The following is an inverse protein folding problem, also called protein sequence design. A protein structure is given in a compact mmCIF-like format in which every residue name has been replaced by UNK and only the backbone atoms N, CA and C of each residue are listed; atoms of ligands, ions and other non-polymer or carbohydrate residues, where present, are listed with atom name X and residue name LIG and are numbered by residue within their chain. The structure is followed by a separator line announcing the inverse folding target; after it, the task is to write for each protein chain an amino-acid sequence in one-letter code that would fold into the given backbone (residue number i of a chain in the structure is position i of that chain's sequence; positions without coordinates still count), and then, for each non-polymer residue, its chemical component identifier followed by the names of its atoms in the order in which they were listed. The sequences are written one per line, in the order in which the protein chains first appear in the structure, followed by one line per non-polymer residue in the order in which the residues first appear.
data_IF_558117227105
#
_entry.id   IF_558117227105
#
_cell.length_a   1.000
_cell.length_b   1.000
_cell.length_c   1.000
_cell.angle_alpha   90.00
_cell.angle_beta   90.00
_cell.angle_gamma   90.00
#
_symmetry.space_group_name_H-M   'P 1'
#
loop_
_entity.id
_entity.type
_entity.pdbx_description
1 polymer ?
#
# COMPACT_ATOMS: atom_id res chain seq x y z
N UNK A 1 -28.54 -5.45 3.04
CA UNK A 1 -27.41 -6.76 2.67
C UNK A 1 -26.54 -5.68 2.75
N UNK A 2 -25.26 -4.70 3.51
CA UNK A 2 -24.13 -4.49 3.21
C UNK A 2 -23.09 -5.61 3.15
N UNK A 3 -23.17 -5.69 1.50
CA UNK A 3 -21.56 -6.65 0.92
C UNK A 3 -20.50 -5.58 2.30
N UNK A 4 -19.97 -6.15 3.19
CA UNK A 4 -19.11 -5.38 4.31
C UNK A 4 -17.70 -6.00 2.93
N UNK A 5 -17.59 -6.08 1.34
CA UNK A 5 -16.47 -6.11 1.11
C UNK A 5 -15.64 -4.81 1.41
N UNK A 6 -14.60 -5.61 2.44
CA UNK A 6 -13.40 -4.81 2.84
C UNK A 6 -12.52 -4.79 1.52
N UNK A 7 -13.05 -4.18 0.27
CA UNK A 7 -12.10 -3.76 -0.83
C UNK A 7 -10.96 -2.87 0.33
N UNK A 8 -9.83 -3.60 -0.13
CA UNK A 8 -8.62 -3.54 0.49
C UNK A 8 -7.96 -1.87 0.27
N UNK A 9 -8.80 -0.78 -0.04
CA UNK A 9 -8.59 0.06 -0.09
C UNK A 9 -7.55 1.28 1.15
N UNK A 10 -6.62 0.60 1.93
CA UNK A 10 -6.41 1.71 2.77
C UNK A 10 -4.41 1.71 2.63
N UNK A 11 -4.67 3.16 2.40
CA UNK A 11 -3.50 3.71 2.50
C UNK A 11 -2.81 3.89 0.71
N UNK A 12 -2.20 4.91 0.58
CA UNK A 12 -2.20 5.38 -1.20
C UNK A 12 -1.38 6.70 -1.17
N UNK A 13 -1.00 6.96 -2.42
CA UNK A 13 -0.35 8.11 -2.27
C UNK A 13 -0.82 8.67 -4.04
N UNK A 14 -1.81 9.90 -3.81
CA UNK A 14 -2.04 10.90 -5.31
C UNK A 14 -0.52 11.08 -5.59
N UNK A 15 -0.26 10.46 -7.15
CA UNK A 15 1.66 11.33 -7.31
C UNK A 15 0.88 12.34 -8.11
N UNK A 16 1.88 13.59 -7.96
CA UNK A 16 1.62 15.20 -8.43
C UNK A 16 2.92 15.08 -9.39
N UNK A 17 2.21 16.47 -10.19
CA UNK A 17 3.13 16.64 -11.13
C UNK A 17 4.88 16.68 -10.74
N UNK A 18 5.36 16.28 -11.51
CA UNK A 18 7.09 15.95 -11.26
C UNK A 18 7.39 14.79 -10.38
N UNK A 19 6.59 14.51 -9.70
CA UNK A 19 6.79 13.05 -9.26
C UNK A 19 6.42 11.73 -9.51
N UNK A 20 6.75 10.55 -8.93
CA UNK A 20 6.72 9.28 -9.43
C UNK A 20 6.53 8.32 -8.31
N UNK A 21 6.17 7.20 -8.51
CA UNK A 21 6.12 6.33 -7.03
C UNK A 21 7.07 5.81 -6.50
N UNK A 22 8.21 6.14 -6.86
CA UNK A 22 10.01 6.21 -6.11
C UNK A 22 9.86 7.74 -5.50
N UNK A 23 9.14 8.67 -6.07
CA UNK A 23 9.46 9.70 -5.09
C UNK A 23 9.19 9.55 -3.19
N UNK A 24 10.11 10.32 -2.40
CA UNK A 24 9.84 10.15 -1.19
C UNK A 24 8.91 10.29 -0.47
N UNK A 25 8.25 11.36 -0.83
CA UNK A 25 6.67 11.46 -0.47
C UNK A 25 6.03 10.37 -0.67
N UNK A 26 5.92 9.81 -1.91
CA UNK A 26 4.87 9.04 -2.65
C UNK A 26 5.40 7.44 -1.55
N UNK A 27 7.17 7.68 -1.11
CA UNK A 27 7.02 5.86 -1.04
C UNK A 27 6.70 6.37 0.53
N UNK A 28 6.79 7.41 1.22
CA UNK A 28 6.03 7.73 2.75
C UNK A 28 4.97 7.21 2.77
N UNK A 29 3.86 7.95 2.05
CA UNK A 29 2.21 7.65 1.65
C UNK A 29 1.89 6.33 1.54
N UNK A 30 2.82 5.42 0.63
CA UNK A 30 1.95 4.49 0.01
C UNK A 30 2.60 3.24 0.21
N UNK A 31 4.17 3.22 0.51
CA UNK A 31 5.35 2.17 0.71
C UNK A 31 4.70 1.15 2.31
N UNK A 32 4.36 1.88 2.87
CA UNK A 32 3.93 1.35 3.74
C UNK A 32 2.83 -0.03 4.02
N UNK A 33 1.46 0.48 3.14
CA UNK A 33 1.18 -0.63 2.72
C UNK A 33 1.68 -1.65 1.54
N UNK A 34 2.85 -0.84 0.48
CA UNK A 34 3.02 -1.97 -0.03
C UNK A 34 4.11 -2.90 0.70
N UNK A 35 4.44 -2.86 1.65
CA UNK A 35 5.33 -4.01 2.62
C UNK A 35 4.16 -4.92 3.47
N UNK A 36 3.00 -4.61 3.47
CA UNK A 36 1.59 -5.20 3.79
C UNK A 36 1.52 -6.49 3.37
N UNK A 37 1.57 -5.97 1.91
CA UNK A 37 0.94 -6.88 1.00
C UNK A 37 2.25 -8.51 0.91
N UNK A 38 3.38 -7.51 1.12
CA UNK A 38 4.80 -8.78 0.82
C UNK A 38 4.75 -9.61 2.61
N UNK A 39 4.17 -8.91 3.62
CA UNK A 39 4.27 -9.45 5.00
C UNK A 39 2.78 -10.72 5.09
N UNK A 40 2.03 -9.93 3.76
CA UNK A 40 0.88 -11.10 3.95
C UNK A 40 1.52 -12.41 3.50
N UNK A 41 1.80 -12.28 1.93
CA UNK A 41 2.90 -13.24 1.57
C UNK A 41 3.69 -14.01 2.14
N UNK A 42 4.50 -13.71 2.79
CA UNK A 42 5.48 -14.38 3.47
C UNK A 42 4.48 -15.41 5.29
N UNK A 43 3.04 -14.60 5.29
CA UNK A 43 3.02 -15.49 6.78
C UNK A 43 1.31 -16.03 5.87
N UNK A 44 1.11 -16.07 4.86
CA UNK A 44 -0.01 -17.10 4.09
C UNK A 44 -0.62 -18.35 5.40
N UNK A 45 0.58 -19.41 6.19
CA UNK A 45 0.47 -20.29 6.53
C UNK A 45 -0.28 -20.11 8.33
N UNK A 46 -0.58 -18.57 7.57
CA UNK A 46 -1.50 -17.97 9.86
C UNK A 46 -2.55 -17.72 8.88
N UNK A 47 -2.93 -17.21 7.70
CA UNK A 47 -3.93 -16.93 7.16
C UNK A 47 -3.27 -16.30 6.06
N UNK A 48 -5.06 -15.62 4.88
CA UNK A 48 -4.50 -14.90 3.37
C UNK A 48 -5.47 -14.10 3.66
N UNK A 49 -5.44 -12.48 3.60
CA UNK A 49 -5.85 -11.36 3.67
C UNK A 49 -6.09 -11.26 2.18
N UNK A 50 -6.13 -12.07 1.40
CA UNK A 50 -6.14 -11.68 -0.04
C UNK A 50 -5.84 -10.58 -0.99
N UNK A 51 -4.39 -10.64 -0.28
CA UNK A 51 -3.44 -9.35 -0.97
C UNK A 51 -2.93 -9.98 -2.58
N UNK A 52 -3.54 -11.23 -3.01
CA UNK A 52 -3.04 -11.03 -3.91
C UNK A 52 -1.89 -11.78 -4.14
N UNK A 53 -0.97 -12.76 -5.07
CA UNK A 53 0.48 -12.98 -5.60
C UNK A 53 1.44 -12.00 -6.31
N UNK A 54 2.39 -12.20 -5.39
CA UNK A 54 3.37 -11.43 -6.75
C UNK A 54 4.36 -12.17 -7.45
N UNK A 55 3.98 -11.88 -8.38
CA UNK A 55 4.76 -12.84 -9.89
C UNK A 55 6.47 -12.35 -10.03
N UNK A 56 6.74 -11.94 -8.87
CA UNK A 56 8.68 -11.54 -8.31
C UNK A 56 9.21 -12.34 -7.29
N UNK A 57 9.69 -13.05 -8.41
CA UNK A 57 10.53 -14.39 -7.00
C UNK A 57 11.66 -13.50 -6.49
N UNK A 58 12.40 -12.77 -7.21
CA UNK A 58 13.38 -12.39 -6.77
C UNK A 58 13.46 -11.45 -5.35
N UNK A 59 11.91 -10.27 -5.69
CA UNK A 59 11.86 -9.78 -4.54
C UNK A 59 11.43 -10.38 -3.18
N UNK A 60 10.68 -11.83 -3.07
CA UNK A 60 9.92 -12.60 -2.29
C UNK A 60 11.57 -13.49 -1.83
N UNK A 61 12.64 -13.57 -2.68
CA UNK A 61 13.84 -13.97 -1.98
C UNK A 61 15.00 -13.21 -1.28
N UNK A 62 14.72 -11.84 -1.26
CA UNK A 62 15.26 -10.63 -1.08
C UNK A 62 14.38 -10.48 0.14
N UNK A 63 13.19 -10.26 0.58
CA UNK A 63 12.47 -9.98 1.22
C UNK A 63 12.58 -11.27 2.59
N UNK A 64 12.61 -12.59 2.04
CA UNK A 64 12.91 -13.75 3.13
C UNK A 64 14.12 -13.65 3.64
N UNK A 65 15.17 -13.36 2.69
CA UNK A 65 16.55 -13.28 3.75
C UNK A 65 16.51 -11.97 4.53
N UNK A 66 16.01 -10.67 4.18
CA UNK A 66 15.58 -9.97 5.47
C UNK A 66 14.79 -10.51 6.44
N UNK A 67 14.41 -10.77 6.44
CA UNK A 67 13.33 -11.54 7.48
C UNK A 67 13.63 -12.39 8.24
N UNK A 68 14.85 -13.42 7.80
CA UNK A 68 15.28 -14.69 8.46
C UNK A 68 16.65 -13.90 9.41
N UNK A 69 17.01 -13.09 8.46
CA UNK A 69 18.02 -11.75 9.29
C UNK A 69 17.46 -11.34 10.93
N UNK A 70 16.03 -10.71 11.42
CA UNK A 70 15.68 -10.19 12.55
C UNK A 70 15.67 -11.27 13.43
N UNK A 71 16.08 -10.60 14.36
CA UNK A 71 16.09 -11.05 15.96
C UNK A 71 15.32 -10.51 16.90
N UNK A 72 14.52 -11.26 17.56
CA UNK A 72 14.92 -12.97 18.05
C UNK A 72 14.07 -13.82 17.05
N UNK A 73 14.79 -14.99 16.56
CA UNK A 73 14.35 -15.72 16.01
C UNK A 73 13.14 -16.33 16.06
N UNK A 74 12.34 -16.16 17.38
CA UNK A 74 10.77 -17.21 17.82
C UNK A 74 10.06 -15.57 17.53
N UNK A 75 10.30 -14.21 17.55
CA UNK A 75 9.56 -13.06 17.58
C UNK A 75 10.25 -12.39 16.47
N UNK A 76 10.78 -12.41 14.98
CA UNK A 76 10.49 -12.11 14.00
C UNK A 76 9.52 -11.36 13.48
N UNK A 77 8.35 -11.47 13.42
CA UNK A 77 6.94 -11.29 13.42
C UNK A 77 7.44 -10.17 13.77
N UNK A 78 7.14 -9.57 14.99
CA UNK A 78 7.42 -8.11 15.58
C UNK A 78 8.18 -7.29 14.48
N UNK A 79 9.04 -7.51 14.52
CA UNK A 79 10.09 -6.60 13.69
C UNK A 79 9.13 -6.33 12.41
N UNK A 80 8.96 -7.42 11.49
CA UNK A 80 8.37 -7.63 10.29
C UNK A 80 7.07 -6.57 9.94
N UNK A 81 6.11 -6.55 11.55
CA UNK A 81 4.91 -5.62 11.47
C UNK A 81 5.34 -4.43 11.80
N UNK A 82 6.32 -4.02 12.57
CA UNK A 82 6.98 -2.61 13.12
C UNK A 82 6.60 -1.56 12.18
N UNK A 83 5.42 -0.69 12.26
CA UNK A 83 5.69 0.36 11.07
C UNK A 83 4.43 -0.06 10.04
N UNK A 84 3.78 -1.06 10.38
CA UNK A 84 2.22 -1.73 9.42
C UNK A 84 1.63 -0.38 9.02
N UNK A 85 1.61 0.24 8.17
CA UNK A 85 0.75 0.74 7.59
C UNK A 85 0.56 2.30 8.36
N UNK A 86 1.28 2.86 8.91
CA UNK A 86 1.88 4.15 9.55
C UNK A 86 3.88 4.39 8.75
N UNK A 87 4.53 3.79 8.43
CA UNK A 87 5.97 3.98 8.03
C UNK A 87 6.51 2.55 7.64
N UNK A 88 7.24 3.01 6.40
CA UNK A 88 8.29 2.14 5.94
C UNK A 88 9.58 1.96 6.69
N UNK A 89 9.78 0.82 7.20
CA UNK A 89 11.02 0.62 7.67
C UNK A 89 12.44 1.09 6.69
N UNK A 90 13.29 1.38 7.46
CA UNK A 90 14.59 2.11 6.37
C UNK A 90 15.22 0.65 5.70
N UNK A 91 15.13 -0.43 6.38
CA UNK A 91 15.65 -1.95 5.31
C UNK A 91 15.09 -2.45 4.72
N UNK A 92 13.37 -1.99 4.82
CA UNK A 92 12.36 -2.14 3.55
C UNK A 92 12.59 -1.29 2.52
N UNK A 93 12.79 -0.34 2.43
CA UNK A 93 13.25 1.32 1.40
C UNK A 93 13.52 0.62 0.10
N UNK A 94 15.01 -0.35 0.49
CA UNK A 94 15.17 -0.82 -1.12
C UNK A 94 14.47 -1.77 -1.48
N UNK A 95 13.62 -2.89 -1.35
CA UNK A 95 13.53 -3.92 -1.55
C UNK A 95 11.55 -2.93 -2.19
N UNK A 96 10.91 -2.17 -1.63
CA UNK A 96 10.05 -1.81 -1.84
C UNK A 96 10.15 -0.55 -2.88
N UNK A 97 9.62 -0.88 -4.36
CA UNK A 97 10.58 -0.06 -5.49
C UNK A 97 8.96 0.74 -5.53
N UNK A 98 8.81 1.72 -6.37
CA UNK A 98 7.94 2.33 -6.89
C UNK A 98 6.91 1.67 -8.30
N UNK A 99 7.89 0.78 -8.73
CA UNK A 99 6.94 -0.02 -10.18
C UNK A 99 6.04 -1.17 -8.76
N UNK A 100 6.68 -1.42 -7.80
CA UNK A 100 5.86 -2.35 -6.64
C UNK A 100 4.55 -2.00 -5.76
N UNK A 101 5.26 0.10 -5.47
CA UNK A 101 4.21 0.48 -5.08
C UNK A 101 2.80 0.52 -5.37
N UNK A 102 3.16 1.11 -6.82
CA UNK A 102 1.91 0.99 -8.12
C UNK A 102 1.37 0.16 -8.55
N UNK A 103 1.72 -1.28 -8.28
CA UNK A 103 1.17 -2.66 -8.34
C UNK A 103 0.39 -3.40 -6.48
N UNK A 104 0.73 -2.85 -6.03
CA UNK A 104 0.21 -3.03 -4.45
C UNK A 104 -0.40 -2.39 -3.75
N UNK A 105 -0.43 -0.92 -4.24
CA UNK A 105 -1.18 -0.24 -3.34
C UNK A 105 -2.25 0.47 -4.91
N UNK A 106 -3.20 1.59 -4.28
CA UNK A 106 -4.00 2.03 -5.61
C UNK A 106 -2.89 3.87 -5.45
N UNK A 107 -1.95 3.91 -6.05
CA UNK A 107 -1.50 5.13 -5.98
C UNK A 107 -1.25 5.55 -7.42
N UNK A 108 -1.26 6.03 -7.78
CA UNK A 108 -1.36 7.12 -9.05
C UNK A 108 -2.01 8.77 -9.07
N UNK A 109 -1.93 8.94 -10.45
CA UNK A 109 -1.93 10.68 -10.66
C UNK A 109 -3.54 10.67 -10.34
N UNK A 110 -3.78 11.98 -10.02
CA UNK A 110 -5.48 12.27 -9.50
C UNK A 110 -6.75 11.89 -10.62
N UNK A 111 -6.42 11.81 -12.30
CA UNK A 111 -7.46 11.09 -13.03
C UNK A 111 -7.10 9.97 -12.82
N UNK A 112 -6.08 9.19 -12.90
CA UNK A 112 -5.56 7.64 -12.74
C UNK A 112 -6.79 6.88 -11.41
N UNK A 113 -6.66 7.73 -10.20
CA UNK A 113 -7.33 7.34 -9.64
C UNK A 113 -8.99 7.83 -9.16
N UNK A 114 -8.97 9.25 -9.89
CA UNK A 114 -10.73 9.18 -9.76
C UNK A 114 -11.44 8.09 -10.73
N UNK A 115 -10.87 8.05 -11.85
CA UNK A 115 -11.39 6.87 -13.19
C UNK A 115 -11.32 5.26 -12.23
N UNK A 116 -10.34 5.22 -11.42
CA UNK A 116 -10.49 4.03 -10.51
C UNK A 116 -11.67 3.59 -9.28
N UNK A 117 -11.94 5.06 -8.88
CA UNK A 117 -12.88 5.06 -8.38
C UNK A 117 -14.20 4.73 -8.59
N UNK A 118 -14.25 6.01 -9.97
CA UNK A 118 -15.23 5.17 -11.20
C UNK A 118 -15.99 4.01 -11.22
N UNK A 119 -14.87 3.16 -11.37
CA UNK A 119 -14.96 1.96 -11.77
C UNK A 119 -15.48 0.93 -10.40
N UNK A 120 -15.21 1.52 -9.40
CA UNK A 120 -15.76 0.78 -8.11
C UNK A 120 -16.81 1.22 -8.23
N UNK A 121 -17.36 2.40 -8.35
CA UNK A 121 -18.50 2.74 -8.48
C UNK A 121 -19.55 1.63 -9.13
N UNK A 122 -19.27 1.78 -10.27
CA UNK A 122 -19.80 1.46 -11.44
C UNK A 122 -20.05 -0.30 -11.28
N UNK A 123 -19.41 -0.76 -10.07
CA UNK A 123 -19.30 -2.00 -9.68
C UNK A 123 -20.12 -2.27 -8.72
N UNK A 124 -20.60 -1.24 -8.33
CA UNK A 124 -21.96 -1.34 -7.00
C UNK A 124 -21.50 -0.96 -5.68
N UNK A 125 -19.82 -0.38 -5.22
CA UNK A 125 -19.81 0.10 -4.18
C UNK A 125 -20.11 1.86 -3.89
N UNK A 126 -20.14 1.97 -2.86
CA UNK A 126 -21.45 2.89 -2.92
C UNK A 126 -20.17 4.13 -1.46
N UNK A 127 -18.90 3.00 -0.85
CA UNK A 127 -17.89 4.15 -0.10
C UNK A 127 -16.76 3.56 -0.86
N UNK A 128 -15.84 5.09 -0.19
CA UNK A 128 -14.49 4.33 -0.14
C UNK A 128 -13.57 5.07 0.90
N UNK A 129 -13.19 4.49 1.47
CA UNK A 129 -12.14 5.10 2.55
C UNK A 129 -10.92 4.94 2.51
N UNK A 130 -10.04 6.55 2.76
CA UNK A 130 -8.54 6.43 2.81
C UNK A 130 -8.48 6.84 4.72
N UNK A 131 -6.94 6.32 4.38
CA UNK A 131 -6.27 6.68 5.82
C UNK A 131 -5.30 7.81 5.32
N UNK A 132 -5.38 8.76 6.20
CA UNK A 132 -4.56 9.93 6.18
C UNK A 132 -3.45 9.52 7.30
N UNK A 133 -1.83 9.81 6.66
CA UNK A 133 -1.10 9.55 7.76
C UNK A 133 -0.85 11.37 8.59
N UNK A 134 -0.62 11.20 9.60
CA UNK A 134 -0.76 12.23 10.24
C UNK A 134 0.91 13.51 10.33
N UNK A 135 1.42 12.62 9.83
CA UNK A 135 2.88 13.42 9.20
C UNK A 135 2.90 13.93 7.82
N UNK A 136 1.50 13.73 7.12
CA UNK A 136 1.04 14.53 5.54
C UNK A 136 0.13 14.48 5.66
N UNK A 137 -0.14 15.97 6.72
CA UNK A 137 -1.60 16.79 5.97
C UNK A 137 -1.91 17.01 5.01
N UNK A 138 -1.17 17.13 3.80
CA UNK A 138 -1.29 17.69 2.67
C UNK A 138 -2.20 16.22 1.72
N UNK A 139 -1.58 15.10 2.16
CA UNK A 139 -2.57 14.16 1.54
C UNK A 139 -4.17 14.62 1.67
N UNK A 140 -4.74 15.45 2.72
CA UNK A 140 -6.40 15.56 2.58
C UNK A 140 -6.37 16.64 1.16
N UNK A 141 -5.89 17.34 0.94
CA UNK A 141 -5.75 18.12 -0.36
C UNK A 141 -5.62 17.33 -1.43
N UNK A 142 -4.75 15.98 -1.32
CA UNK A 142 -4.42 15.29 -2.28
C UNK A 142 -5.68 14.87 -3.07
N UNK A 143 -6.54 14.27 -1.82
CA UNK A 143 -7.59 13.14 -2.20
C UNK A 143 -9.09 13.98 -1.99
N UNK A 144 -8.96 15.48 -1.79
CA UNK A 144 -10.06 16.21 -2.53
C UNK A 144 -9.77 16.88 -3.62
N UNK A 145 -8.58 16.55 -4.25
CA UNK A 145 -9.02 16.90 -6.06
C UNK A 145 -8.78 15.55 -6.74
N UNK A 146 -8.85 14.27 -5.94
CA UNK A 146 -9.39 13.16 -6.20
C UNK A 146 -10.88 12.79 -6.44
N UNK A 147 -11.52 13.18 -5.59
CA UNK A 147 -13.15 13.34 -4.98
C UNK A 147 -13.83 14.38 -6.05
N UNK A 148 -12.64 15.80 -6.30
CA UNK A 148 -14.07 16.39 -7.57
C UNK A 148 -14.01 16.05 -8.69
N UNK A 149 -13.25 15.38 -9.40
CA UNK A 149 -13.11 14.00 -10.18
C UNK A 149 -13.95 13.12 -10.59
N UNK A 150 -14.05 12.38 -9.19
CA UNK A 150 -15.61 11.65 -9.34
C UNK A 150 -16.88 12.23 -9.86
N UNK A 151 -17.17 13.30 -9.07
CA UNK A 151 -18.73 13.43 -9.44
C UNK A 151 -19.71 13.30 -8.36
#
# INVERSE_FOLDING_TARGET
MVVDALSSLQRRAVVRDGENCDSPRVKDQAGPMAAVVIHNLMETQYGDLGTGGIGDNQLMAAYHDLYNSYAPEDARYLTLHRGHCLFLRDDEKPLITGDFIKSASFTGTVNELADEVKALRDTGYDEVTFILLPHHPDMLDDWTRVIDKVG
#
